data_IF_011450265378
#
_entry.id   IF_011450265378
#
_cell.length_a   1.000
_cell.length_b   1.000
_cell.length_c   1.000
_cell.angle_alpha   90.00
_cell.angle_beta   90.00
_cell.angle_gamma   90.00
#
_symmetry.space_group_name_H-M   'P 1'
#
loop_
_entity.id
_entity.type
_entity.pdbx_description
1 polymer ?
#
# COMPACT_ATOMS: atom_id res chain seq x y z
N UNK A 1 -36.88 9.62 -33.96
CA UNK A 1 -35.93 10.58 -34.67
C UNK A 1 -34.41 10.35 -34.48
N UNK A 2 -33.83 10.10 -35.49
CA UNK A 2 -32.27 9.43 -35.47
C UNK A 2 -31.69 10.31 -36.54
N UNK A 3 -30.51 10.81 -35.57
CA UNK A 3 -29.83 11.31 -35.95
C UNK A 3 -28.22 10.86 -36.62
N UNK A 4 -27.93 10.62 -37.35
CA UNK A 4 -26.58 10.29 -38.11
C UNK A 4 -26.18 11.32 -38.52
N UNK A 5 -24.87 11.45 -38.02
CA UNK A 5 -23.46 11.96 -39.45
C UNK A 5 -22.10 12.03 -38.83
N UNK A 6 -20.87 11.82 -39.10
CA UNK A 6 -20.69 10.85 -40.04
C UNK A 6 -19.05 10.57 -39.10
N UNK A 7 -18.02 9.22 -39.45
CA UNK A 7 -17.33 8.39 -39.57
C UNK A 7 -15.89 9.59 -40.05
N UNK A 8 -14.86 10.00 -39.80
CA UNK A 8 -13.87 10.57 -40.57
C UNK A 8 -12.35 8.88 -40.36
N UNK A 9 -12.10 8.80 -41.10
CA UNK A 9 -11.24 7.56 -41.55
C UNK A 9 -9.76 8.52 -41.70
N UNK A 10 -8.57 8.19 -40.78
CA UNK A 10 -7.35 8.51 -40.74
C UNK A 10 -5.81 7.33 -40.96
N UNK A 11 -5.89 7.21 -41.96
CA UNK A 11 -5.13 6.24 -42.37
C UNK A 11 -3.52 6.67 -41.34
N UNK A 12 -2.72 5.36 -40.93
CA UNK A 12 -1.41 6.29 -40.97
C UNK A 12 -0.76 4.99 -40.12
N UNK A 13 -1.01 3.37 -40.35
CA UNK A 13 0.22 2.40 -39.78
C UNK A 13 1.57 2.45 -40.55
N UNK A 14 2.84 3.22 -39.74
CA UNK A 14 4.00 3.07 -40.51
C UNK A 14 4.79 1.72 -40.00
N UNK A 15 5.15 0.65 -41.30
CA UNK A 15 6.32 0.09 -41.55
C UNK A 15 7.46 0.43 -41.60
N UNK A 16 8.19 0.00 -40.48
CA UNK A 16 9.83 -0.34 -40.59
C UNK A 16 10.12 -1.97 -39.81
N UNK A 17 10.74 -2.25 -40.68
CA UNK A 17 11.77 -3.99 -39.99
C UNK A 17 13.03 -3.37 -39.41
N UNK A 18 13.66 -4.65 -38.90
CA UNK A 18 15.15 -4.56 -38.85
C UNK A 18 15.77 -3.68 -38.02
N UNK A 19 17.40 -4.44 -37.20
CA UNK A 19 17.78 -5.75 -37.07
C UNK A 19 18.82 -5.62 -36.28
N UNK A 20 19.35 -6.75 -35.94
CA UNK A 20 20.64 -7.00 -35.02
C UNK A 20 20.97 -5.99 -33.68
N UNK A 21 21.60 -6.43 -32.41
CA UNK A 21 22.42 -7.03 -32.24
C UNK A 21 23.90 -7.08 -31.87
N UNK A 22 24.19 -6.95 -30.66
CA UNK A 22 25.64 -7.10 -30.31
C UNK A 22 25.85 -8.39 -29.05
N UNK A 23 26.94 -9.12 -29.39
CA UNK A 23 27.67 -9.87 -28.64
C UNK A 23 28.50 -9.44 -27.47
N UNK A 24 28.43 -10.12 -26.28
CA UNK A 24 29.85 -9.65 -25.61
C UNK A 24 29.97 -11.51 -24.91
N UNK A 25 30.84 -11.95 -25.29
CA UNK A 25 31.62 -13.16 -25.24
C UNK A 25 31.83 -13.14 -23.67
N UNK A 26 31.99 -13.95 -23.01
CA UNK A 26 32.81 -14.39 -21.82
C UNK A 26 33.14 -15.46 -21.72
N UNK A 27 34.58 -15.67 -22.05
CA UNK A 27 34.88 -16.61 -21.52
C UNK A 27 35.50 -17.45 -20.55
N UNK A 28 35.51 -18.77 -20.46
CA UNK A 28 35.82 -19.67 -19.29
C UNK A 28 37.14 -19.17 -18.71
N UNK A 29 37.60 -19.72 -17.45
CA UNK A 29 37.96 -20.47 -17.11
C UNK A 29 38.41 -20.02 -15.26
N UNK A 30 38.44 -21.22 -14.71
CA UNK A 30 38.48 -21.61 -13.23
C UNK A 30 39.99 -21.20 -12.74
N UNK A 31 40.53 -21.29 -11.44
CA UNK A 31 41.70 -21.78 -10.47
C UNK A 31 42.31 -20.57 -9.69
N UNK A 32 42.33 -20.76 -8.19
CA UNK A 32 42.83 -21.83 -7.06
C UNK A 32 44.08 -21.29 -7.12
N UNK A 33 43.74 -21.05 -5.42
CA UNK A 33 44.81 -21.03 -4.21
C UNK A 33 45.68 -20.04 -4.01
N UNK A 34 45.33 -19.35 -2.62
CA UNK A 34 46.34 -19.61 -1.34
C UNK A 34 47.69 -18.57 -1.05
N UNK A 35 47.83 -18.01 0.02
CA UNK A 35 49.17 -17.50 0.69
C UNK A 35 49.03 -16.33 0.83
N UNK A 36 49.77 -15.37 1.66
CA UNK A 36 49.46 -15.41 2.84
C UNK A 36 50.02 -13.73 3.49
N UNK A 37 49.64 -13.11 4.67
CA UNK A 37 49.65 -12.08 5.68
C UNK A 37 50.33 -10.44 5.13
N UNK A 38 50.09 -10.11 5.39
CA UNK A 38 50.31 -8.41 6.27
C UNK A 38 50.45 -7.41 5.53
N UNK A 39 49.95 -6.10 5.35
CA UNK A 39 50.07 -4.50 6.00
C UNK A 39 48.97 -3.77 5.52
N UNK A 40 48.89 -3.18 7.28
CA UNK A 40 48.30 -1.96 7.16
C UNK A 40 47.82 -0.72 5.90
N UNK A 41 46.66 -0.48 4.93
CA UNK A 41 46.35 0.84 4.72
C UNK A 41 45.17 1.34 4.82
N UNK A 42 44.95 2.61 5.11
CA UNK A 42 43.60 3.40 5.63
C UNK A 42 42.85 3.63 4.32
N UNK A 43 41.53 3.73 4.40
CA UNK A 43 40.65 3.68 3.41
C UNK A 43 39.52 4.11 3.38
N UNK A 44 38.54 4.83 3.53
CA UNK A 44 37.37 5.70 4.03
C UNK A 44 36.32 4.90 2.50
N UNK A 45 34.89 5.06 2.83
CA UNK A 45 34.29 4.87 1.76
C UNK A 45 33.87 3.91 0.57
N UNK A 46 33.04 2.95 0.63
CA UNK A 46 32.36 2.81 0.08
C UNK A 46 30.54 2.22 1.14
N UNK A 47 29.40 3.71 0.46
CA UNK A 47 28.14 3.24 1.29
C UNK A 47 27.64 2.16 0.36
N UNK A 48 27.25 0.64 1.62
CA UNK A 48 26.29 0.08 1.12
C UNK A 48 25.08 0.06 1.77
N UNK A 49 24.65 0.78 -0.07
CA UNK A 49 23.03 0.94 0.12
C UNK A 49 22.54 -0.15 0.25
N UNK A 50 21.47 -0.67 1.73
CA UNK A 50 20.91 -1.34 1.62
C UNK A 50 19.82 -1.74 0.60
N UNK A 51 19.73 -2.99 -0.05
CA UNK A 51 18.98 -3.40 -1.20
C UNK A 51 17.98 -3.33 -0.52
N UNK A 52 16.94 -2.45 -1.03
CA UNK A 52 15.04 -2.75 -0.67
C UNK A 52 14.70 -3.96 -0.41
N UNK A 53 14.72 -4.60 0.16
CA UNK A 53 14.39 -6.13 0.13
C UNK A 53 13.14 -6.26 -0.53
N UNK A 54 12.16 -6.58 -1.67
CA UNK A 54 11.03 -6.42 -1.84
C UNK A 54 10.70 -7.66 -1.12
N UNK A 55 9.21 -7.11 -0.89
CA UNK A 55 8.42 -8.05 -0.09
C UNK A 55 8.28 -9.21 -0.15
N UNK A 56 8.97 -10.18 0.40
CA UNK A 56 8.28 -11.71 0.33
C UNK A 56 6.71 -11.65 0.88
N UNK A 57 6.36 -12.87 0.26
CA UNK A 57 4.89 -13.14 0.22
C UNK A 57 4.61 -13.78 1.40
N UNK A 58 5.45 -13.33 2.60
CA UNK A 58 5.15 -14.50 4.22
C UNK A 58 3.89 -14.42 4.37
N UNK A 59 3.23 -15.16 4.88
CA UNK A 59 1.99 -15.17 5.31
C UNK A 59 2.15 -14.54 6.44
N UNK A 60 1.20 -13.04 6.91
CA UNK A 60 1.15 -12.42 7.87
C UNK A 60 0.26 -13.19 9.24
N UNK A 61 0.89 -14.16 10.06
CA UNK A 61 0.34 -14.41 11.10
C UNK A 61 -1.36 -13.90 11.96
N UNK A 62 -1.76 -14.09 12.44
CA UNK A 62 -3.13 -13.56 12.76
C UNK A 62 -2.71 -13.09 14.52
N UNK A 63 -3.40 -11.58 14.84
CA UNK A 63 -3.20 -11.33 16.10
C UNK A 63 -4.25 -12.18 16.80
N UNK A 64 -2.96 -12.58 18.53
CA UNK A 64 -3.30 -13.69 18.85
C UNK A 64 -4.81 -13.96 19.57
N UNK A 65 -5.40 -12.80 19.67
CA UNK A 65 -6.52 -12.65 20.52
C UNK A 65 -7.56 -11.97 19.33
N UNK A 66 -9.01 -12.33 19.07
CA UNK A 66 -9.89 -11.60 18.70
C UNK A 66 -9.93 -10.12 19.45
N UNK A 67 -9.74 -9.53 20.37
CA UNK A 67 -9.83 -8.64 20.84
C UNK A 67 -8.71 -7.25 20.72
N UNK A 68 -7.75 -8.03 20.01
CA UNK A 68 -6.23 -7.64 19.27
C UNK A 68 -6.75 -6.93 18.11
N UNK A 69 -7.33 -7.67 17.47
CA UNK A 69 -7.84 -7.83 15.93
C UNK A 69 -8.67 -7.03 15.80
N UNK A 70 -9.66 -6.49 16.79
CA UNK A 70 -10.81 -5.47 16.97
C UNK A 70 -10.07 -3.98 17.14
N UNK A 71 -8.94 -4.21 18.33
CA UNK A 71 -8.16 -2.70 18.37
C UNK A 71 -7.63 -2.51 16.90
N UNK A 72 -6.75 -3.57 16.67
CA UNK A 72 -5.96 -2.86 15.59
C UNK A 72 -6.59 -2.81 14.56
N UNK A 73 -7.42 -3.23 14.06
CA UNK A 73 -8.83 -3.04 12.41
C UNK A 73 -9.43 -1.42 13.29
N UNK A 74 -9.55 -1.21 14.64
CA UNK A 74 -9.89 0.08 14.69
C UNK A 74 -8.98 1.08 14.77
N UNK A 75 -7.85 0.95 15.06
CA UNK A 75 -6.79 1.85 14.88
C UNK A 75 -6.69 2.52 13.08
N UNK A 76 -6.36 0.93 12.12
CA UNK A 76 -6.71 1.13 10.64
C UNK A 76 -7.56 2.25 10.14
N UNK A 77 -8.88 1.75 10.32
CA UNK A 77 -9.79 3.16 10.17
C UNK A 77 -9.38 4.64 11.15
N UNK A 78 -9.05 4.56 11.93
CA UNK A 78 -8.95 6.33 12.20
C UNK A 78 -7.29 6.71 11.81
N UNK A 79 -6.23 5.83 11.57
CA UNK A 79 -5.50 5.94 10.92
C UNK A 79 -6.55 6.54 9.35
N UNK A 80 -6.41 5.92 8.64
CA UNK A 80 -6.96 5.97 7.40
C UNK A 80 -7.83 6.86 7.08
N UNK A 81 -8.84 7.38 7.68
CA UNK A 81 -9.96 8.36 8.25
C UNK A 81 -9.09 9.41 8.16
N UNK A 82 -8.31 9.85 9.32
CA UNK A 82 -7.46 11.08 9.88
C UNK A 82 -6.64 11.62 8.72
N UNK A 83 -5.78 10.77 7.88
CA UNK A 83 -4.88 10.81 7.04
C UNK A 83 -5.55 11.57 5.74
N UNK A 84 -6.82 10.60 5.03
CA UNK A 84 -7.87 11.56 4.08
C UNK A 84 -8.25 12.29 4.58
N UNK A 85 -8.77 12.51 5.92
CA UNK A 85 -9.36 14.37 6.16
C UNK A 85 -7.76 15.03 5.63
N UNK A 86 -6.76 14.80 6.73
CA UNK A 86 -5.81 15.83 6.54
C UNK A 86 -5.40 16.44 4.82
N UNK A 87 -5.14 15.22 3.93
CA UNK A 87 -5.03 15.84 2.00
C UNK A 87 -6.18 16.16 1.71
N UNK A 88 -7.42 16.25 2.12
CA UNK A 88 -8.46 16.88 1.79
C UNK A 88 -9.10 18.54 2.50
N UNK A 89 -8.20 18.33 3.74
CA UNK A 89 -8.07 19.82 3.98
C UNK A 89 -6.62 20.35 3.42
N UNK A 90 -5.52 19.86 3.38
CA UNK A 90 -4.15 20.55 2.33
C UNK A 90 -4.48 21.13 0.97
N UNK A 91 -5.98 20.34 0.34
CA UNK A 91 -6.52 20.95 -0.98
C UNK A 91 -6.16 19.42 -2.01
N UNK A 92 -5.82 18.30 -1.94
CA UNK A 92 -5.75 17.39 -3.04
C UNK A 92 -5.99 17.60 -4.03
N UNK A 93 -6.31 17.48 -5.20
CA UNK A 93 -7.26 17.50 -6.14
C UNK A 93 -7.20 16.42 -7.31
N UNK A 94 -8.39 15.71 -8.07
CA UNK A 94 -8.56 14.91 -8.97
C UNK A 94 -8.77 13.58 -8.22
N UNK A 95 -8.19 12.77 -8.58
CA UNK A 95 -8.17 11.13 -8.08
C UNK A 95 -7.98 11.12 -6.85
N UNK A 96 -7.06 11.96 -6.28
CA UNK A 96 -6.77 11.69 -4.62
C UNK A 96 -7.27 11.99 -3.48
N UNK A 97 -8.02 13.38 -4.56
CA UNK A 97 -9.22 13.46 -3.64
C UNK A 97 -10.56 12.90 -3.26
N UNK A 98 -10.63 11.97 -4.65
CA UNK A 98 -12.12 11.49 -5.30
C UNK A 98 -11.64 10.01 -3.90
N UNK A 99 -10.18 9.70 -4.10
CA UNK A 99 -9.92 8.62 -3.64
C UNK A 99 -10.16 8.53 -1.39
N UNK A 100 -10.16 9.59 -1.50
CA UNK A 100 -9.72 10.38 0.01
C UNK A 100 -11.10 10.19 0.62
N UNK A 101 -12.17 11.08 -0.39
CA UNK A 101 -13.59 11.21 0.12
C UNK A 101 -13.76 9.32 0.63
N UNK A 102 -14.01 8.89 -0.58
CA UNK A 102 -14.19 7.18 -0.78
C UNK A 102 -13.80 6.35 0.49
N UNK A 103 -12.21 6.57 1.11
CA UNK A 103 -12.01 6.10 2.48
C UNK A 103 -12.60 6.70 3.45
N UNK A 104 -12.68 8.15 3.63
CA UNK A 104 -13.75 8.50 5.04
C UNK A 104 -15.04 7.90 4.52
N UNK A 105 -15.52 7.74 3.89
CA UNK A 105 -16.82 7.11 4.12
C UNK A 105 -17.07 5.81 4.21
N UNK A 106 -16.43 4.53 3.23
CA UNK A 106 -15.95 3.31 3.70
C UNK A 106 -15.48 2.85 5.30
N UNK A 107 -14.19 3.53 5.85
CA UNK A 107 -13.45 3.65 6.94
C UNK A 107 -14.89 3.60 8.11
N UNK A 108 -15.39 5.05 8.15
CA UNK A 108 -16.32 5.49 8.98
C UNK A 108 -17.49 4.31 9.16
N UNK A 109 -17.99 3.73 7.91
CA UNK A 109 -18.85 2.89 7.97
C UNK A 109 -18.17 1.19 8.73
N UNK A 110 -17.42 0.91 8.14
CA UNK A 110 -16.24 -0.30 8.75
C UNK A 110 -16.31 0.04 10.38
N UNK A 111 -15.43 1.37 11.01
CA UNK A 111 -15.74 1.78 12.58
C UNK A 111 -17.28 1.22 13.13
N UNK A 112 -18.30 2.22 12.18
CA UNK A 112 -19.79 1.74 13.07
C UNK A 112 -19.83 0.28 13.36
N UNK A 113 -19.61 -0.16 12.29
CA UNK A 113 -20.12 -2.27 12.30
C UNK A 113 -18.80 -2.67 13.07
N UNK A 114 -17.64 -2.38 13.00
CA UNK A 114 -17.27 -3.34 14.17
C UNK A 114 -17.34 -2.77 15.61
N UNK A 115 -17.20 -1.47 16.00
CA UNK A 115 -17.91 -0.58 17.35
C UNK A 115 -19.46 -1.58 17.76
N UNK A 116 -20.57 -1.61 16.87
CA UNK A 116 -21.33 -2.39 17.43
C UNK A 116 -21.18 -4.28 17.96
N UNK A 117 -20.22 -4.72 17.13
CA UNK A 117 -19.74 -6.03 17.52
C UNK A 117 -18.76 -5.87 19.07
N UNK A 118 -17.83 -4.91 19.03
CA UNK A 118 -16.94 -4.61 20.52
C UNK A 118 -17.54 -4.32 21.42
N UNK A 119 -19.02 -3.47 21.53
CA UNK A 119 -19.46 -3.44 22.48
C UNK A 119 -20.50 -4.70 22.75
N UNK A 120 -20.67 -5.80 22.21
CA UNK A 120 -21.63 -6.79 22.45
C UNK A 120 -20.64 -7.82 23.15
N UNK A 121 -19.19 -7.61 22.75
CA UNK A 121 -17.72 -8.42 23.40
C UNK A 121 -17.23 -7.48 24.54
N UNK A 122 -17.92 -6.18 24.54
CA UNK A 122 -17.27 -5.63 25.97
C UNK A 122 -15.81 -5.04 26.00
N UNK A 123 -15.62 -5.52 24.33
CA UNK A 123 -13.91 -4.70 23.71
C UNK A 123 -14.54 -3.01 24.07
N UNK A 124 -13.00 -2.54 24.55
CA UNK A 124 -12.94 -0.88 23.85
C UNK A 124 -12.24 -0.63 23.02
N UNK A 125 -12.52 -0.02 21.97
CA UNK A 125 -11.95 0.44 20.66
C UNK A 125 -11.27 1.28 21.12
N UNK A 126 -9.89 1.69 20.15
CA UNK A 126 -9.27 3.68 20.49
C UNK A 126 -10.37 3.63 19.90
N UNK A 127 -10.25 5.43 19.77
CA UNK A 127 -10.85 6.63 18.88
C UNK A 127 -9.87 7.22 18.31
N UNK A 128 -9.03 6.70 17.98
CA UNK A 128 -7.62 7.79 17.51
C UNK A 128 -6.52 6.71 16.61
N UNK A 129 -5.78 7.67 16.06
CA UNK A 129 -4.29 7.18 15.63
C UNK A 129 -3.69 6.65 16.34
N UNK A 130 -2.89 5.61 15.73
CA UNK A 130 -1.84 4.94 16.78
C UNK A 130 -0.23 5.21 16.85
N UNK A 131 0.40 5.79 17.05
CA UNK A 131 2.09 6.21 17.48
C UNK A 131 2.59 6.52 15.63
N UNK A 132 2.22 5.39 15.44
CA UNK A 132 3.37 5.68 13.69
C UNK A 132 2.61 6.48 13.01
N UNK A 133 0.91 6.33 12.92
CA UNK A 133 0.50 7.02 12.09
C UNK A 133 0.34 8.58 12.54
N UNK A 134 0.36 8.80 13.30
CA UNK A 134 0.49 10.22 14.36
C UNK A 134 1.61 11.12 13.32
N UNK A 135 3.03 9.86 13.99
CA UNK A 135 4.33 10.57 13.12
C UNK A 135 4.08 10.65 11.91
N UNK A 136 3.49 9.86 10.86
CA UNK A 136 3.24 10.02 9.54
C UNK A 136 2.56 11.11 9.40
N UNK A 137 1.70 11.30 9.82
CA UNK A 137 0.34 12.78 9.53
C UNK A 137 1.25 13.99 10.19
N UNK A 138 2.06 14.24 10.89
CA UNK A 138 2.92 15.04 11.60
C UNK A 138 3.83 15.38 10.24
N UNK A 139 4.16 14.27 9.51
CA UNK A 139 5.40 14.38 8.53
C UNK A 139 4.73 15.03 7.05
N UNK A 140 3.37 14.35 6.92
CA UNK A 140 2.32 14.60 6.14
C UNK A 140 1.82 16.24 6.15
N UNK A 141 1.53 16.39 6.66
CA UNK A 141 1.15 18.11 7.49
C UNK A 141 2.33 19.28 6.44
N UNK A 142 3.53 18.84 6.72
CA UNK A 142 4.61 19.47 5.96
C UNK A 142 4.77 19.63 4.68
N UNK A 143 4.00 18.60 4.06
CA UNK A 143 3.81 18.24 2.21
C UNK A 143 3.10 19.15 1.78
N UNK A 144 2.90 19.47 0.92
CA UNK A 144 1.63 19.98 -0.11
C UNK A 144 1.85 19.46 -1.83
N UNK A 145 1.04 19.71 -2.66
CA UNK A 145 0.69 19.47 -3.96
C UNK A 145 1.46 18.06 -4.32
N UNK A 146 2.11 17.59 -5.24
CA UNK A 146 2.27 16.22 -5.48
C UNK A 146 2.92 15.66 -4.82
N UNK A 147 3.73 16.07 -3.58
CA UNK A 147 4.22 15.74 -2.92
C UNK A 147 3.73 14.46 -2.16
N UNK A 148 2.67 15.58 -0.93
CA UNK A 148 1.46 15.33 0.33
C UNK A 148 0.67 13.85 -1.10
N UNK A 149 0.50 14.01 -2.05
CA UNK A 149 -0.59 13.29 -2.70
C UNK A 149 0.61 11.71 -3.24
N UNK A 150 1.66 11.90 -3.30
CA UNK A 150 2.27 10.92 -3.49
C UNK A 150 2.80 9.90 -2.35
N UNK A 151 3.00 10.85 -0.72
CA UNK A 151 3.10 9.94 0.30
C UNK A 151 1.68 9.49 0.59
N UNK A 152 0.42 9.94 0.49
CA UNK A 152 -0.67 10.03 0.55
C UNK A 152 -1.20 8.08 0.21
N UNK A 153 -0.66 8.26 -1.18
CA UNK A 153 -1.40 6.98 -2.18
C UNK A 153 -0.01 5.78 -1.60
N UNK A 154 1.16 6.14 -1.28
CA UNK A 154 1.95 5.03 -1.18
C UNK A 154 1.85 4.81 0.23
N UNK A 155 1.15 5.40 1.09
CA UNK A 155 0.93 4.87 2.75
C UNK A 155 -0.52 4.27 2.58
N UNK A 156 -1.51 4.69 1.57
CA UNK A 156 -2.46 3.65 1.46
C UNK A 156 -2.21 2.27 1.09
N UNK A 157 -1.29 2.45 0.15
CA UNK A 157 -0.94 0.78 -0.60
C UNK A 157 -0.32 -0.22 0.57
N UNK A 158 0.50 0.74 1.65
CA UNK A 158 0.97 -0.13 2.53
C UNK A 158 0.41 -0.30 3.07
N UNK A 159 -0.61 0.20 4.06
CA UNK A 159 -1.87 -0.20 5.19
C UNK A 159 -2.89 -1.11 4.77
N UNK A 160 -3.58 -0.60 3.40
CA UNK A 160 -4.64 -1.99 3.01
C UNK A 160 -3.48 -3.09 2.30
N UNK A 161 -2.28 -2.92 2.61
CA UNK A 161 -2.23 -4.49 1.79
C UNK A 161 -1.79 -5.19 3.70
N UNK A 162 -1.29 -4.42 4.71
CA UNK A 162 -1.09 -5.09 5.79
C UNK A 162 -2.29 -5.62 6.35
N UNK A 163 -3.65 -4.31 6.21
CA UNK A 163 -4.88 -4.81 6.72
C UNK A 163 -5.69 -5.97 5.96
N UNK A 164 -5.69 -5.98 4.71
CA UNK A 164 -5.83 -7.53 4.13
C UNK A 164 -5.63 -8.71 4.44
N UNK A 165 -4.03 -8.44 4.48
CA UNK A 165 -3.24 -9.79 5.07
C UNK A 165 -3.68 -10.17 6.39
N UNK A 166 -3.92 -9.07 7.26
CA UNK A 166 -4.33 -9.07 8.92
C UNK A 166 -5.57 -10.19 8.92
N UNK A 167 -6.54 -9.59 7.76
CA UNK A 167 -7.84 -9.82 8.01
C UNK A 167 -7.93 -11.20 7.57
N UNK A 168 -7.14 -11.48 6.43
CA UNK A 168 -7.23 -13.03 5.87
C UNK A 168 -6.52 -13.94 6.31
N UNK A 169 -5.56 -13.76 7.44
CA UNK A 169 -5.09 -14.44 8.63
C UNK A 169 -6.37 -14.27 9.56
N UNK A 170 -6.61 -13.69 10.32
CA UNK A 170 -7.69 -13.65 11.72
C UNK A 170 -8.74 -14.69 10.93
N UNK A 171 -9.48 -14.42 9.65
CA UNK A 171 -10.64 -15.00 9.29
C UNK A 171 -10.33 -16.71 9.40
N UNK A 172 -9.51 -16.88 9.17
CA UNK A 172 -8.43 -18.38 9.51
C UNK A 172 -8.80 -19.16 10.73
N UNK A 173 -8.13 -17.84 11.73
CA UNK A 173 -8.20 -18.34 13.14
C UNK A 173 -9.15 -18.26 13.71
N UNK A 174 -10.03 -17.11 13.99
CA UNK A 174 -11.47 -16.65 14.74
C UNK A 174 -12.23 -17.33 14.46
N UNK A 175 -12.88 -17.88 15.64
CA UNK A 175 -14.30 -18.91 15.72
C UNK A 175 -15.66 -18.06 15.63
N UNK A 176 -15.30 -16.83 16.31
CA UNK A 176 -16.52 -15.93 16.46
C UNK A 176 -17.20 -15.68 14.94
N UNK A 177 -18.52 -16.00 14.79
CA UNK A 177 -19.31 -15.41 13.76
C UNK A 177 -19.36 -13.83 13.53
N UNK A 178 -20.00 -13.10 14.54
CA UNK A 178 -19.91 -11.79 14.30
C UNK A 178 -18.47 -11.36 13.31
N UNK A 179 -17.40 -11.92 14.27
CA UNK A 179 -16.03 -11.02 13.67
C UNK A 179 -16.01 -12.35 11.87
N UNK A 180 -15.97 -13.19 11.78
CA UNK A 180 -16.43 -13.29 10.90
C UNK A 180 -16.98 -12.67 9.66
N UNK A 181 -18.61 -12.51 9.75
CA UNK A 181 -19.01 -12.03 8.79
C UNK A 181 -18.40 -10.44 8.62
N UNK A 182 -18.16 -10.01 9.81
CA UNK A 182 -17.46 -8.26 9.65
C UNK A 182 -16.17 -8.39 8.35
N UNK A 183 -15.53 -9.41 9.15
CA UNK A 183 -13.89 -9.79 7.71
C UNK A 183 -14.61 -10.19 6.94
N UNK A 184 -15.51 -11.01 6.20
CA UNK A 184 -16.48 -11.37 4.96
C UNK A 184 -16.87 -10.29 4.55
N UNK A 185 -17.45 -9.07 5.13
CA UNK A 185 -17.64 -7.73 4.54
C UNK A 185 -17.05 -7.18 4.07
N UNK A 186 -15.75 -6.94 4.97
CA UNK A 186 -14.73 -5.42 4.67
C UNK A 186 -13.37 -5.88 3.60
N UNK A 187 -13.23 -7.21 3.88
CA UNK A 187 -11.77 -8.05 3.24
C UNK A 187 -12.12 -6.91 1.75
N UNK A 188 -13.53 -7.75 1.51
CA UNK A 188 -13.08 -6.97 -0.45
C UNK A 188 -13.12 -5.75 -0.54
N UNK A 189 -13.50 -4.93 0.23
CA UNK A 189 -13.49 -3.31 0.57
C UNK A 189 -12.20 -3.00 0.19
N UNK A 190 -11.49 -3.64 1.54
CA UNK A 190 -9.78 -2.91 1.48
C UNK A 190 -9.16 -3.70 0.36
N UNK A 191 -9.63 -4.92 -0.35
CA UNK A 191 -9.01 -5.34 -1.66
C UNK A 191 -9.05 -4.56 -2.44
N UNK A 192 -10.51 -3.82 -2.51
CA UNK A 192 -11.12 -2.97 -3.88
C UNK A 192 -9.93 -1.51 -3.96
N UNK A 193 -9.59 -1.31 -2.21
CA UNK A 193 -9.12 0.41 -2.23
C UNK A 193 -7.44 -0.25 -2.13
N UNK A 194 -7.02 -1.22 -1.85
CA UNK A 194 -5.74 -1.19 -2.49
C UNK A 194 -5.06 -1.80 -3.71
N UNK A 195 -5.80 -2.26 -4.55
CA UNK A 195 -5.84 -2.38 -6.14
C UNK A 195 -6.03 -0.48 -6.74
N UNK A 196 -7.50 0.15 -5.97
CA UNK A 196 -7.54 1.80 -6.65
C UNK A 196 -5.91 2.32 -6.02
N UNK A 197 -5.52 2.27 -5.13
CA UNK A 197 -4.38 3.08 -4.76
C UNK A 197 -3.24 2.28 -5.83
N UNK A 198 -3.03 1.19 -6.02
CA UNK A 198 -1.49 0.38 -6.43
C UNK A 198 -1.81 0.91 -7.83
N UNK A 199 -2.76 1.14 -8.41
CA UNK A 199 -3.45 1.38 -10.08
C UNK A 199 -2.08 2.82 -9.82
N UNK A 200 -2.52 3.50 -9.20
CA UNK A 200 -1.81 5.03 -9.60
C UNK A 200 -0.67 5.36 -8.93
N UNK A 201 -0.26 4.78 -7.70
CA UNK A 201 1.14 4.42 -7.60
C UNK A 201 2.17 4.58 -8.26
N UNK A 202 1.64 3.99 -9.55
CA UNK A 202 2.68 3.67 -11.04
C UNK A 202 2.55 4.83 -11.16
N UNK A 203 1.74 5.51 -11.85
CA UNK A 203 1.42 6.57 -12.82
C UNK A 203 1.98 7.92 -12.31
N UNK A 204 2.39 8.22 -11.08
CA UNK A 204 2.72 9.33 -10.28
C UNK A 204 4.58 9.45 -10.68
N UNK A 205 5.01 7.89 -11.53
CA UNK A 205 6.69 8.19 -12.28
C UNK A 205 6.68 8.65 -13.36
N UNK A 206 5.65 9.16 -14.20
CA UNK A 206 6.00 9.47 -15.48
C UNK A 206 5.34 11.41 -15.83
#
# INVERSE_FOLDING_TARGET
MKTIFPSLLCAGVLLFATSCGNDTTSNNETATTATDSVATENTMESADAPAMNMASDTATAPHATDEEFMKSAAHSDQNEIQLSKLVLEKGVTGMAKDHANQMVTDHTKSTADLKAIAQKKNVTLPTDMDAAHKAIATTMQKLSGKDLETQYMQQMVLDHQKTLNTMQAHDKMTQDADLKAFIAKTAPVVQNHLTMFKQHADTGAM
#
